data_IF_619440335492
#
_entry.id   IF_619440335492
#
_cell.length_a   1.000
_cell.length_b   1.000
_cell.length_c   1.000
_cell.angle_alpha   90.00
_cell.angle_beta   90.00
_cell.angle_gamma   90.00
#
_symmetry.space_group_name_H-M   'P 1'
#
loop_
_entity.id
_entity.type
_entity.pdbx_description
1 polymer ?
#
# COMPACT_ATOMS: atom_id res chain seq x y z
N UNK A 1 -10.75 -35.56 2.45
CA UNK A 1 -9.25 -36.45 1.89
C UNK A 1 -8.69 -34.68 2.44
N UNK A 2 -7.65 -35.02 3.38
CA UNK A 2 -7.23 -33.75 3.64
C UNK A 2 -6.41 -33.03 3.01
N UNK A 3 -6.12 -31.74 2.72
CA UNK A 3 -5.34 -30.98 2.02
C UNK A 3 -3.66 -31.41 1.70
N UNK A 4 -3.22 -32.23 2.59
CA UNK A 4 -1.93 -32.46 2.53
C UNK A 4 -0.94 -33.71 2.00
N UNK A 5 -1.31 -34.29 1.49
CA UNK A 5 -1.05 -35.16 0.04
C UNK A 5 -0.71 -35.07 -1.19
N UNK A 6 -1.09 -34.29 -1.81
CA UNK A 6 -0.75 -33.94 -3.73
C UNK A 6 -0.54 -32.58 -3.68
N UNK A 7 0.10 -32.05 -2.74
CA UNK A 7 1.20 -30.44 -2.76
C UNK A 7 2.19 -30.51 -3.72
N UNK A 8 3.17 -31.65 -3.31
CA UNK A 8 4.63 -31.56 -3.52
C UNK A 8 4.83 -31.40 -5.14
N UNK A 9 4.15 -31.77 -5.87
CA UNK A 9 4.55 -32.11 -7.35
C UNK A 9 3.34 -30.93 -8.28
N UNK A 10 2.70 -30.33 -7.69
CA UNK A 10 1.97 -29.13 -8.72
C UNK A 10 2.27 -27.77 -7.97
N UNK A 11 2.99 -27.75 -7.24
CA UNK A 11 3.94 -26.82 -6.83
C UNK A 11 4.84 -25.99 -7.83
N UNK A 12 5.89 -27.41 -8.56
CA UNK A 12 6.66 -27.21 -9.05
C UNK A 12 6.81 -26.41 -10.37
N UNK A 13 5.65 -26.54 -10.96
CA UNK A 13 5.14 -25.21 -12.32
C UNK A 13 5.17 -24.05 -11.77
N UNK A 14 4.70 -23.38 -10.63
CA UNK A 14 4.64 -22.34 -10.28
C UNK A 14 5.98 -21.24 -10.36
N UNK A 15 6.01 -19.96 -10.70
CA UNK A 15 7.17 -19.18 -10.68
C UNK A 15 7.05 -18.73 -9.55
N UNK A 16 5.98 -18.30 -8.93
CA UNK A 16 5.46 -17.53 -7.60
C UNK A 16 4.68 -18.43 -7.06
N UNK A 17 4.46 -18.96 -5.55
CA UNK A 17 3.86 -19.47 -5.11
C UNK A 17 4.29 -18.98 -3.59
N UNK A 18 3.02 -18.85 -2.58
CA UNK A 18 2.90 -18.16 -1.40
C UNK A 18 1.71 -18.47 -0.79
N UNK A 19 2.26 -19.10 0.94
CA UNK A 19 0.53 -19.42 1.35
C UNK A 19 0.41 -18.02 2.70
N UNK A 20 -0.58 -17.77 3.09
CA UNK A 20 -0.47 -17.10 4.04
C UNK A 20 -1.82 -17.68 4.95
N UNK A 21 -1.72 -18.25 6.51
CA UNK A 21 -2.51 -18.47 7.06
C UNK A 21 -3.73 -17.44 7.44
N UNK A 22 -3.93 -15.77 7.20
CA UNK A 22 -4.63 -14.82 7.39
C UNK A 22 -4.70 -13.69 6.26
N UNK A 23 -5.50 -14.52 5.12
CA UNK A 23 -6.15 -13.17 3.98
C UNK A 23 -6.08 -11.92 4.08
N UNK A 24 -6.42 -11.79 5.29
CA UNK A 24 -6.78 -10.52 6.00
C UNK A 24 -5.31 -9.59 5.95
N UNK A 25 -4.48 -9.70 6.65
CA UNK A 25 -3.40 -9.36 6.78
C UNK A 25 -2.63 -8.69 5.50
N UNK A 26 -2.99 -9.49 4.64
CA UNK A 26 -2.70 -8.89 3.12
C UNK A 26 -3.37 -8.25 2.43
N UNK A 27 -4.86 -8.18 3.00
CA UNK A 27 -6.04 -7.38 2.58
C UNK A 27 -5.52 -5.93 3.35
N UNK A 28 -5.24 -6.02 4.45
CA UNK A 28 -5.20 -4.95 5.09
C UNK A 28 -3.67 -3.61 4.43
N UNK A 29 -3.13 -4.37 4.63
CA UNK A 29 -1.79 -3.30 3.55
C UNK A 29 -1.93 -3.00 2.22
N UNK A 30 -2.78 -3.79 1.64
CA UNK A 30 -3.17 -3.74 0.09
C UNK A 30 -4.42 -2.22 0.37
N UNK A 31 -5.17 -2.16 0.91
CA UNK A 31 -5.98 -1.52 1.07
C UNK A 31 -5.41 -0.05 1.65
N UNK A 32 -4.18 0.05 2.13
CA UNK A 32 -3.50 1.36 2.73
C UNK A 32 -3.25 1.94 1.64
N UNK A 33 -2.83 1.21 0.64
CA UNK A 33 -2.03 1.74 -0.97
C UNK A 33 -3.67 1.94 -2.38
N UNK A 34 -5.13 1.35 -1.94
CA UNK A 34 -5.74 1.31 -2.75
C UNK A 34 -6.80 2.94 -3.27
N UNK A 35 -5.93 3.71 -4.40
CA UNK A 35 -6.42 4.83 -4.61
C UNK A 35 -6.40 4.73 -6.16
N UNK A 36 -5.98 3.57 -6.82
CA UNK A 36 -6.85 3.27 -8.02
C UNK A 36 -6.72 1.98 -7.95
N UNK A 37 -7.99 1.81 -9.28
CA UNK A 37 -7.94 0.08 -9.85
C UNK A 37 -6.85 -0.91 -10.12
N UNK A 38 -5.61 -0.23 -10.42
CA UNK A 38 -4.41 -1.52 -10.90
C UNK A 38 -3.16 -0.98 -10.37
N UNK A 39 -2.59 -1.70 -9.99
CA UNK A 39 -1.27 -2.09 -9.50
C UNK A 39 -0.64 -2.84 -10.10
N UNK A 40 1.01 -2.86 -10.04
CA UNK A 40 1.88 -3.50 -10.28
C UNK A 40 2.65 -4.03 -8.99
N UNK A 41 2.74 -5.14 -9.53
CA UNK A 41 3.23 -6.49 -8.65
C UNK A 41 4.94 -7.12 -8.76
N UNK A 42 5.59 -7.02 -7.78
CA UNK A 42 7.00 -7.05 -7.67
C UNK A 42 7.12 -7.98 -6.65
N UNK A 43 7.21 -9.12 -7.71
CA UNK A 43 8.11 -10.52 -6.53
C UNK A 43 9.46 -10.47 -6.48
N UNK A 44 10.15 -11.06 -5.24
CA UNK A 44 11.65 -11.87 -5.41
C UNK A 44 11.72 -12.45 -4.21
N UNK A 45 12.60 -12.95 -3.56
CA UNK A 45 12.95 -13.98 -2.58
C UNK A 45 12.55 -12.98 -1.33
N UNK A 46 12.78 -11.82 -1.44
CA UNK A 46 12.95 -10.74 -0.30
C UNK A 46 10.91 -10.61 0.03
N UNK A 47 10.51 -11.34 -0.78
CA UNK A 47 8.65 -11.13 -0.77
C UNK A 47 8.06 -10.21 -1.92
N UNK A 48 7.04 -9.34 -1.85
CA UNK A 48 6.26 -8.78 -2.15
C UNK A 48 6.29 -7.38 -1.85
N UNK A 49 6.30 -6.41 -3.65
CA UNK A 49 5.91 -4.70 -3.59
C UNK A 49 5.17 -4.27 -4.23
N UNK A 50 4.46 -4.43 -3.98
CA UNK A 50 2.81 -3.51 -4.38
C UNK A 50 2.69 -2.03 -4.68
N UNK A 51 2.98 -1.93 -5.80
CA UNK A 51 3.39 -0.61 -6.19
C UNK A 51 1.74 0.41 -7.20
N UNK A 52 1.30 1.54 -6.52
CA UNK A 52 0.02 1.97 -7.45
C UNK A 52 0.72 3.43 -7.60
N UNK A 53 0.47 3.78 -8.75
CA UNK A 53 0.86 5.24 -9.01
C UNK A 53 -0.27 5.77 -9.52
N UNK A 54 -0.11 7.18 -9.46
CA UNK A 54 -1.21 8.30 -10.33
C UNK A 54 -0.98 9.08 -10.78
N UNK A 55 -0.94 9.46 -12.49
CA UNK A 55 -0.19 10.63 -12.94
C UNK A 55 0.95 11.15 -12.66
N UNK A 56 2.33 10.10 -12.69
CA UNK A 56 3.33 10.13 -12.07
C UNK A 56 3.82 11.52 -10.92
N UNK A 57 2.76 11.98 -10.58
CA UNK A 57 2.78 12.29 -9.35
C UNK A 57 3.16 11.60 -7.86
N UNK A 58 2.14 10.64 -7.78
CA UNK A 58 2.00 10.09 -6.24
C UNK A 58 2.42 8.31 -6.87
N UNK A 59 3.02 8.07 -5.77
CA UNK A 59 3.28 6.62 -5.76
C UNK A 59 3.08 6.05 -4.42
N UNK A 60 2.68 5.00 -4.33
CA UNK A 60 2.47 4.43 -3.09
C UNK A 60 3.16 2.68 -3.57
N UNK A 61 4.12 2.69 -2.60
CA UNK A 61 4.12 1.31 -1.97
C UNK A 61 4.10 0.72 -0.96
N UNK A 62 3.48 -0.97 -1.32
CA UNK A 62 3.44 -1.39 0.10
C UNK A 62 3.95 -2.83 -0.10
N UNK A 63 5.10 -2.95 0.90
CA UNK A 63 5.66 -4.64 1.17
C UNK A 63 5.70 -5.26 1.92
N UNK A 64 5.34 -6.32 1.46
CA UNK A 64 5.05 -7.86 2.32
C UNK A 64 6.26 -8.83 2.32
N UNK A 65 7.09 -8.53 3.55
CA UNK A 65 8.05 -9.63 3.26
C UNK A 65 8.10 -11.21 3.26
N UNK A 66 8.97 -12.34 2.91
CA UNK A 66 8.41 -13.31 2.83
C UNK A 66 8.66 -14.10 4.04
N UNK A 67 9.04 -13.21 5.12
CA UNK A 67 8.49 -14.19 6.13
C UNK A 67 7.32 -13.81 6.64
N UNK A 68 6.56 -12.95 6.39
CA UNK A 68 4.70 -12.76 6.46
C UNK A 68 4.01 -14.42 6.08
N UNK A 69 4.55 -15.14 5.13
CA UNK A 69 4.01 -15.97 4.59
C UNK A 69 4.92 -17.56 5.04
N UNK A 70 3.66 -18.03 5.73
CA UNK A 70 4.22 -19.66 6.36
C UNK A 70 4.94 -19.89 5.07
N UNK A 71 4.53 -19.98 3.43
CA UNK A 71 5.40 -20.44 2.67
C UNK A 71 5.52 -19.81 1.63
N UNK A 72 6.96 -19.29 0.95
CA UNK A 72 7.13 -18.03 -0.18
C UNK A 72 8.25 -18.57 -0.97
N UNK A 73 7.82 -19.26 -2.11
CA UNK A 73 8.82 -19.83 -3.00
C UNK A 73 8.54 -18.47 -4.57
N UNK A 74 9.78 -18.43 -4.79
CA UNK A 74 10.17 -17.86 -6.26
C UNK A 74 11.27 -18.98 -7.15
N UNK A 75 11.00 -18.78 -8.06
CA UNK A 75 12.01 -19.49 -9.25
C UNK A 75 12.88 -18.67 -9.90
N UNK A 76 12.28 -17.09 -10.52
CA UNK A 76 13.00 -16.54 -10.86
C UNK A 76 14.00 -15.48 -10.36
N UNK A 77 14.56 -14.35 -10.57
CA UNK A 77 15.42 -13.42 -9.70
C UNK A 77 14.52 -12.49 -8.76
N UNK A 78 13.60 -12.34 -10.05
CA UNK A 78 12.13 -10.95 -9.75
C UNK A 78 10.98 -11.58 -10.91
N UNK A 79 10.01 -11.93 -10.29
CA UNK A 79 8.59 -11.81 -11.51
C UNK A 79 7.90 -10.24 -11.32
N UNK A 80 7.41 -9.72 -12.19
CA UNK A 80 6.42 -8.52 -12.26
C UNK A 80 5.64 -8.67 -12.93
N UNK A 81 4.41 -8.02 -12.81
CA UNK A 81 2.74 -8.21 -13.79
C UNK A 81 2.09 -6.88 -12.98
N UNK A 82 1.26 -6.68 -13.39
CA UNK A 82 0.18 -5.61 -13.01
C UNK A 82 -1.30 -6.23 -13.27
N UNK A 83 -1.86 -5.97 -12.02
CA UNK A 83 -3.42 -6.81 -12.16
C UNK A 83 -4.17 -5.73 -11.57
N UNK A 84 -5.66 -5.87 -11.98
CA UNK A 84 -6.32 -5.28 -10.80
C UNK A 84 -6.78 -5.26 -9.85
N UNK A 85 -5.93 -4.00 -8.74
CA UNK A 85 -6.31 -4.39 -7.41
C UNK A 85 -7.24 -4.43 -6.96
N UNK A 86 -8.62 -3.35 -7.07
CA UNK A 86 -9.72 -3.63 -6.64
C UNK A 86 -10.38 -5.06 -6.62
N UNK A 87 -10.11 -5.62 -7.75
CA UNK A 87 -10.66 -7.42 -8.09
C UNK A 87 -9.85 -8.02 -6.96
N UNK A 88 -8.66 -8.09 -6.74
CA UNK A 88 -7.84 -8.55 -6.04
C UNK A 88 -8.09 -8.31 -4.49
N UNK A 89 -8.70 -6.96 -3.80
CA UNK A 89 -9.29 -6.48 -3.11
C UNK A 89 -10.79 -7.56 -2.60
N UNK A 90 -11.02 -7.54 -3.41
CA UNK A 90 -12.81 -8.15 -3.66
C UNK A 90 -12.27 -9.49 -3.43
N UNK A 91 -11.58 -10.65 -4.23
CA UNK A 91 -11.27 -11.62 -3.90
C UNK A 91 -11.04 -11.55 -2.13
N UNK A 92 -9.88 -10.93 -1.69
CA UNK A 92 -8.99 -11.36 -0.52
C UNK A 92 -10.10 -11.42 0.47
N UNK A 93 -11.48 -10.37 0.21
CA UNK A 93 -12.45 -10.20 1.74
C UNK A 93 -14.12 -11.14 1.01
N UNK A 94 -13.39 -12.80 0.37
CA UNK A 94 -14.93 -12.83 -0.50
C UNK A 94 -15.79 -13.62 1.01
N UNK A 95 -14.89 -13.63 1.96
CA UNK A 95 -15.82 -14.12 2.97
C UNK A 95 -16.26 -13.25 3.99
N UNK A 96 -15.87 -11.68 3.72
CA UNK A 96 -16.87 -10.72 4.28
C UNK A 96 -15.63 -10.61 5.63
N UNK A 97 -15.85 -8.85 6.07
CA UNK A 97 -15.11 -8.56 7.57
C UNK A 97 -16.21 -9.43 9.00
N UNK A 98 -17.32 -10.16 8.25
CA UNK A 98 -18.00 -10.80 9.42
C UNK A 98 -17.82 -12.24 9.36
N UNK A 99 -16.77 -12.40 9.87
CA UNK A 99 -15.88 -13.91 10.07
C UNK A 99 -16.51 -14.12 11.96
N UNK A 100 -17.04 -15.03 12.22
CA UNK A 100 -16.65 -15.39 13.41
C UNK A 100 -15.60 -14.62 14.25
N UNK A 101 -15.62 -14.18 15.40
CA UNK A 101 -14.29 -14.25 16.24
C UNK A 101 -13.53 -15.45 16.62
N UNK A 102 -11.87 -14.84 15.87
CA UNK A 102 -11.32 -15.61 15.32
C UNK A 102 -10.84 -16.83 14.32
N UNK A 103 -12.01 -16.90 13.48
CA UNK A 103 -12.01 -16.96 12.01
C UNK A 103 -10.98 -16.83 11.01
N UNK A 104 -10.18 -17.07 10.95
CA UNK A 104 -8.92 -16.60 9.65
C UNK A 104 -9.58 -17.20 8.61
N UNK A 105 -9.38 -16.90 7.38
CA UNK A 105 -9.19 -16.75 6.03
C UNK A 105 -7.54 -17.47 5.65
N UNK A 106 -7.91 -18.84 5.23
CA UNK A 106 -6.40 -19.02 4.75
C UNK A 106 -6.30 -18.39 3.43
N UNK A 107 -5.13 -18.56 2.34
CA UNK A 107 -4.56 -18.12 1.16
C UNK A 107 -3.08 -18.65 0.58
N UNK A 108 -3.51 -19.23 -0.39
CA UNK A 108 -2.48 -19.73 -1.84
C UNK A 108 -2.66 -19.09 -2.91
N UNK A 109 -1.51 -18.64 -2.79
CA UNK A 109 -1.54 -17.60 -4.25
C UNK A 109 -0.69 -18.51 -5.35
N UNK A 110 -0.61 -18.41 -6.38
CA UNK A 110 0.09 -18.90 -7.46
C UNK A 110 0.23 -18.23 -8.63
N UNK A 111 0.84 -18.20 -9.18
CA UNK A 111 1.48 -17.97 -10.74
C UNK A 111 2.32 -18.41 -10.89
N UNK A 112 2.10 -19.30 -12.63
CA UNK A 112 2.75 -20.06 -13.30
C UNK A 112 3.72 -19.08 -14.38
N UNK A 113 3.38 -18.10 -14.26
CA UNK A 113 4.51 -17.06 -15.18
C UNK A 113 3.99 -16.12 -16.47
N UNK A 114 4.98 -15.54 -16.90
CA UNK A 114 4.61 -14.45 -17.94
C UNK A 114 3.21 -14.62 -18.70
N UNK A 115 2.38 -14.49 -18.94
CA UNK A 115 0.99 -14.33 -20.03
C UNK A 115 0.03 -15.23 -19.05
N UNK A 116 0.23 -15.76 -18.02
CA UNK A 116 -0.98 -16.43 -17.31
C UNK A 116 -1.26 -15.82 -15.82
N UNK A 117 -2.79 -16.20 -15.88
CA UNK A 117 -3.41 -15.56 -14.60
C UNK A 117 -2.44 -15.39 -13.10
N UNK A 118 -2.95 -14.63 -11.77
CA UNK A 118 -2.34 -15.09 -10.58
C UNK A 118 -3.91 -15.76 -10.31
N UNK A 119 -3.63 -16.76 -9.65
CA UNK A 119 -4.76 -17.95 -9.08
C UNK A 119 -4.46 -17.58 -7.62
N UNK A 120 -6.16 -17.33 -7.23
CA UNK A 120 -6.00 -17.25 -5.25
C UNK A 120 -6.93 -18.09 -5.28
N UNK A 121 -6.57 -19.38 -4.24
CA UNK A 121 -7.14 -20.50 -3.42
C UNK A 121 -7.45 -19.77 -1.54
N UNK A 122 -8.76 -19.54 -1.90
CA UNK A 122 -8.86 -19.23 -0.06
C UNK A 122 -9.86 -20.06 -0.01
N UNK A 123 -9.69 -20.27 1.71
CA UNK A 123 -9.54 -21.41 2.86
C UNK A 123 -10.41 -20.75 3.64
N UNK A 124 -12.36 -20.92 4.03
CA UNK A 124 -12.39 -20.47 5.45
C UNK A 124 -13.38 -21.64 6.37
N UNK A 125 -13.08 -21.86 7.25
CA UNK A 125 -13.86 -23.13 7.87
C UNK A 125 -14.60 -23.98 6.56
N UNK A 126 -13.42 -24.72 5.74
CA UNK A 126 -13.54 -26.01 5.01
C UNK A 126 -14.37 -25.20 3.74
N UNK A 127 -14.86 -24.04 3.55
CA UNK A 127 -15.14 -23.45 2.69
C UNK A 127 -14.04 -23.11 1.62
N UNK A 128 -13.95 -23.71 0.26
CA UNK A 128 -12.80 -23.28 -0.65
C UNK A 128 -13.33 -22.46 -1.50
N UNK A 129 -12.44 -21.13 -1.94
CA UNK A 129 -13.14 -19.96 -3.29
C UNK A 129 -11.41 -20.29 -4.15
N UNK A 130 -12.11 -20.36 -5.53
CA UNK A 130 -10.46 -20.38 -6.50
C UNK A 130 -11.62 -18.47 -6.88
N UNK A 131 -10.01 -18.28 -7.07
CA UNK A 131 -10.04 -17.00 -7.93
C UNK A 131 -8.77 -16.41 -9.25
N UNK A 132 -9.36 -16.88 -10.28
CA UNK A 132 -8.30 -16.17 -11.14
C UNK A 132 -7.95 -14.87 -11.81
N UNK A 133 -7.20 -14.65 -11.41
CA UNK A 133 -7.02 -12.91 -11.94
C UNK A 133 -6.19 -12.62 -13.28
N UNK A 134 -6.61 -11.81 -14.17
CA UNK A 134 -5.88 -11.57 -15.59
C UNK A 134 -4.74 -11.00 -15.12
N UNK A 135 -3.32 -11.00 -15.31
CA UNK A 135 -2.36 -10.28 -15.54
C UNK A 135 -2.50 -9.56 -16.49
N UNK A 136 -1.29 -8.49 -16.43
CA UNK A 136 -1.60 -7.26 -17.64
C UNK A 136 0.04 -6.74 -17.57
N UNK A 137 0.23 -6.22 -18.65
CA UNK A 137 1.72 -5.93 -18.79
C UNK A 137 2.24 -4.78 -17.53
N UNK A 138 3.09 -4.83 -16.92
CA UNK A 138 3.76 -3.07 -16.29
C UNK A 138 4.15 -2.41 -16.97
N UNK A 139 3.64 -1.01 -16.46
CA UNK A 139 3.82 -0.23 -16.74
C UNK A 139 5.66 0.78 -16.23
N UNK A 140 5.66 1.37 -16.75
CA UNK A 140 7.33 1.84 -16.72
C UNK A 140 6.56 2.69 -15.08
N UNK A 141 7.09 2.39 -13.78
CA UNK A 141 7.41 2.98 -12.85
C UNK A 141 7.92 4.31 -12.50
N UNK A 142 8.04 5.23 -12.02
CA UNK A 142 9.01 6.24 -11.37
C UNK A 142 9.62 5.95 -10.76
N UNK A 143 11.01 6.06 -10.78
CA UNK A 143 12.04 6.16 -9.66
C UNK A 143 11.83 7.37 -8.83
N UNK A 144 11.18 7.07 -7.66
CA UNK A 144 11.55 8.86 -7.08
C UNK A 144 12.58 8.44 -5.69
N UNK A 145 13.54 8.95 -6.55
CA UNK A 145 15.15 8.70 -5.69
C UNK A 145 15.14 9.89 -4.45
N UNK A 146 14.31 9.13 -3.43
CA UNK A 146 14.47 9.57 -1.49
C UNK A 146 15.85 9.29 -1.40
N UNK A 147 17.15 9.72 -1.43
CA UNK A 147 18.15 9.50 -1.10
C UNK A 147 18.21 10.11 0.26
N UNK A 148 18.84 9.97 1.58
CA UNK A 148 18.31 10.24 2.84
C UNK A 148 19.83 11.75 2.93
N UNK A 149 20.34 11.57 2.07
CA UNK A 149 21.53 12.74 1.65
C UNK A 149 21.11 14.14 1.57
N UNK A 150 19.89 13.67 0.62
CA UNK A 150 19.20 15.35 0.39
C UNK A 150 17.28 15.33 0.90
N UNK A 151 17.57 14.81 2.03
CA UNK A 151 16.47 15.47 2.95
C UNK A 151 17.00 16.79 4.02
N UNK A 152 15.54 17.74 3.63
CA UNK A 152 15.91 19.11 4.65
C UNK A 152 15.67 18.53 5.59
N UNK A 153 14.47 18.09 6.03
CA UNK A 153 13.57 18.63 7.26
C UNK A 153 13.17 17.22 7.17
N UNK A 154 12.68 16.42 9.09
CA UNK A 154 12.70 15.64 9.03
C UNK A 154 12.02 15.15 10.34
N UNK A 155 10.21 14.89 10.18
CA UNK A 155 9.75 14.33 11.19
C UNK A 155 8.67 13.40 11.63
N UNK A 156 9.30 12.47 12.46
CA UNK A 156 9.16 11.37 13.36
C UNK A 156 7.69 11.65 14.57
N UNK A 157 6.49 11.40 14.01
CA UNK A 157 5.31 12.04 14.67
C UNK A 157 4.40 10.13 15.34
N UNK A 158 3.78 10.19 16.32
CA UNK A 158 2.54 9.43 16.38
C UNK A 158 1.56 9.26 15.63
N UNK A 159 1.25 8.40 14.82
CA UNK A 159 0.20 8.07 13.55
C UNK A 159 -1.63 8.52 14.23
N UNK A 160 -1.82 8.75 15.13
CA UNK A 160 -3.00 9.04 16.53
C UNK A 160 -3.33 10.34 15.63
N UNK A 161 -2.28 11.41 15.74
CA UNK A 161 -1.66 12.82 16.02
C UNK A 161 -2.78 13.55 14.44
N UNK A 162 -1.77 12.50 13.56
CA UNK A 162 -1.99 12.94 11.63
C UNK A 162 -3.13 12.78 11.63
N UNK A 163 -4.03 11.60 11.94
CA UNK A 163 -5.03 11.08 11.90
C UNK A 163 -6.30 11.91 12.04
N UNK A 164 -5.98 12.60 13.42
CA UNK A 164 -7.16 13.60 13.30
C UNK A 164 -6.76 14.89 12.88
N UNK A 165 -5.50 14.76 12.19
CA UNK A 165 -5.86 16.60 11.64
C UNK A 165 -5.90 16.20 10.30
N UNK A 166 -5.39 15.02 9.63
CA UNK A 166 -6.27 14.42 8.06
C UNK A 166 -7.90 14.53 8.14
N UNK A 167 -8.13 14.44 8.76
CA UNK A 167 -9.73 14.24 9.50
C UNK A 167 -10.87 15.47 9.34
N UNK A 168 -9.45 16.49 9.67
CA UNK A 168 -10.43 17.97 9.76
C UNK A 168 -10.14 18.81 8.69
N UNK A 169 -9.49 18.41 7.62
CA UNK A 169 -8.52 18.70 6.46
C UNK A 169 -9.86 19.07 5.87
N UNK A 170 -9.76 20.58 5.28
CA UNK A 170 -10.93 21.32 3.74
C UNK A 170 -11.05 20.70 2.57
N UNK A 171 -11.22 19.94 2.51
CA UNK A 171 -11.52 19.00 0.85
C UNK A 171 -12.02 20.07 -0.40
N UNK A 172 -12.16 21.06 0.07
CA UNK A 172 -12.29 22.17 -0.88
C UNK A 172 -11.88 22.71 -1.57
N UNK A 173 -10.05 22.45 -0.66
CA UNK A 173 -9.01 22.93 -1.11
C UNK A 173 -8.39 22.13 -1.94
N UNK A 174 -7.88 22.77 -3.02
CA UNK A 174 -6.64 22.48 -4.27
C UNK A 174 -5.53 21.99 -3.67
N UNK A 175 -5.11 22.72 -2.75
CA UNK A 175 -3.34 22.82 -2.07
C UNK A 175 -3.86 22.52 -0.55
N UNK A 176 -2.80 21.45 -0.16
CA UNK A 176 -2.53 21.19 1.45
C UNK A 176 -1.11 21.24 1.32
N UNK A 177 -0.74 22.95 2.19
CA UNK A 177 0.63 22.94 2.53
C UNK A 177 1.32 22.27 3.47
N UNK A 178 2.42 21.82 3.28
CA UNK A 178 2.90 21.84 4.53
C UNK A 178 4.51 22.63 5.11
N UNK A 179 4.42 22.75 6.22
CA UNK A 179 5.21 23.75 6.50
C UNK A 179 6.21 23.12 7.81
N UNK A 180 7.59 23.34 7.38
CA UNK A 180 8.11 22.40 8.22
C UNK A 180 9.35 23.87 8.70
N UNK A 181 9.72 23.89 9.78
CA UNK A 181 10.57 24.93 10.69
C UNK A 181 11.60 24.57 11.87
N UNK A 182 12.38 25.23 11.95
CA UNK A 182 12.91 25.15 13.00
C UNK A 182 12.47 26.28 14.05
N UNK A 183 12.06 27.26 13.63
CA UNK A 183 11.02 28.16 14.72
C UNK A 183 9.67 27.97 14.77
N UNK A 184 8.90 28.51 15.53
CA UNK A 184 7.22 28.24 16.05
C UNK A 184 6.45 28.82 14.11
N UNK A 185 5.58 27.86 13.82
CA UNK A 185 4.83 27.00 14.22
C UNK A 185 5.46 25.84 14.14
N UNK A 186 7.06 25.22 13.69
CA UNK A 186 7.16 24.22 14.30
C UNK A 186 6.98 23.31 12.37
N UNK A 187 5.82 22.49 12.84
CA UNK A 187 5.08 21.47 11.84
C UNK A 187 3.40 22.27 11.50
N UNK A 188 3.05 22.49 10.74
CA UNK A 188 2.03 22.77 10.24
C UNK A 188 1.50 22.01 8.87
N UNK A 189 0.11 21.80 9.03
CA UNK A 189 -0.86 21.63 7.36
C UNK A 189 -1.64 22.58 7.51
N UNK A 190 -1.60 23.24 6.37
CA UNK A 190 -2.61 24.15 6.00
C UNK A 190 -3.59 24.07 5.04
N UNK A 191 -4.69 23.83 4.91
CA UNK A 191 -5.85 24.11 3.91
C UNK A 191 -6.20 25.19 3.39
N UNK A 192 -6.33 25.55 2.34
CA UNK A 192 -7.30 26.77 1.59
C UNK A 192 -8.62 27.05 0.88
N UNK A 193 -9.36 26.66 1.47
CA UNK A 193 -10.97 25.92 1.08
C UNK A 193 -11.86 27.57 0.76
N UNK A 194 -13.02 27.37 0.58
CA UNK A 194 -14.19 28.18 0.07
C UNK A 194 -14.34 29.06 1.64
N UNK A 195 -14.66 28.22 2.64
CA UNK A 195 -14.81 29.05 4.11
C UNK A 195 -13.99 29.77 4.81
N UNK A 196 -12.45 29.79 4.66
CA UNK A 196 -11.84 29.86 4.94
C UNK A 196 -10.21 29.05 5.28
N UNK A 197 -9.54 29.34 5.70
CA UNK A 197 -7.77 28.37 6.01
C UNK A 197 -8.26 27.90 6.82
N UNK A 198 -7.63 26.54 7.09
CA UNK A 198 -7.44 25.26 8.73
C UNK A 198 -6.06 25.20 8.56
N UNK A 199 -5.45 25.24 9.97
CA UNK A 199 -4.45 25.50 10.11
C UNK A 199 -4.55 23.69 11.53
N UNK A 200 -3.25 22.85 11.11
CA UNK A 200 -3.48 21.93 11.94
C UNK A 200 -1.75 22.12 12.56
N UNK A 201 -1.58 22.42 13.57
CA UNK A 201 -0.37 22.82 14.03
C UNK A 201 0.66 22.00 15.09
N UNK A 202 1.72 21.45 15.00
CA UNK A 202 2.27 20.56 16.29
C UNK A 202 3.54 20.75 16.64
N UNK A 203 3.34 21.30 17.54
CA UNK A 203 4.72 22.13 18.54
C UNK A 203 5.69 20.90 18.58
N UNK A 204 6.84 21.39 18.44
CA UNK A 204 8.12 20.33 18.81
C UNK A 204 8.52 19.46 19.96
N UNK A 205 7.95 19.60 20.95
CA UNK A 205 8.00 19.13 22.27
C UNK A 205 6.92 18.47 22.68
N UNK A 206 5.28 18.15 21.90
CA UNK A 206 4.64 17.55 22.23
C UNK A 206 4.86 15.93 21.96
N UNK A 207 4.26 15.59 23.13
CA UNK A 207 4.67 13.83 23.33
C UNK A 207 3.96 12.70 22.06
N UNK A 208 3.33 13.71 21.02
CA UNK A 208 2.69 13.51 20.00
C UNK A 208 4.13 12.91 18.76
N UNK A 209 5.24 13.69 19.01
CA UNK A 209 6.92 14.23 17.96
C UNK A 209 7.49 13.00 18.77
N UNK A 210 7.93 12.23 18.18
CA UNK A 210 9.30 11.36 18.62
C UNK A 210 10.73 11.39 18.28
N UNK A 211 10.69 12.49 16.84
CA UNK A 211 11.72 13.00 16.52
C UNK A 211 11.78 14.14 15.66
N UNK A 212 12.55 15.41 15.88
CA UNK A 212 12.03 16.47 15.42
C UNK A 212 13.47 16.84 14.45
N UNK A 213 13.92 17.53 13.37
CA UNK A 213 14.70 17.29 12.76
C UNK A 213 15.00 18.34 11.48
N UNK A 214 14.59 19.70 11.63
CA UNK A 214 14.38 20.69 10.85
C UNK A 214 15.43 21.65 11.29
N UNK A 215 16.37 21.59 9.85
CA UNK A 215 17.15 22.84 9.94
C UNK A 215 16.66 23.69 9.40
N UNK A 216 16.06 23.86 8.27
CA UNK A 216 15.46 24.60 7.72
C UNK A 216 14.44 25.35 7.19
N UNK A 217 13.12 26.26 7.08
CA UNK A 217 11.93 26.55 6.98
C UNK A 217 11.78 25.75 5.50
N UNK A 218 10.73 25.41 5.20
CA UNK A 218 10.16 24.93 4.09
C UNK A 218 8.94 24.71 4.03
N UNK A 219 7.88 25.53 3.23
CA UNK A 219 6.78 25.27 2.70
C UNK A 219 6.39 24.89 2.11
N UNK A 220 5.80 23.36 1.63
CA UNK A 220 5.72 22.45 0.30
C UNK A 220 4.62 22.51 -0.14
N UNK A 221 3.68 23.00 -0.78
CA UNK A 221 2.31 22.81 -1.77
C UNK A 221 2.19 21.65 -2.52
N UNK A 222 1.52 21.00 -1.80
CA UNK A 222 1.38 19.55 -2.58
C UNK A 222 -0.20 19.74 -3.40
N UNK A 223 -0.57 19.92 -4.76
CA UNK A 223 -1.80 19.91 -5.34
C UNK A 223 -2.27 18.66 -5.42
N UNK A 224 -3.46 18.90 -5.26
CA UNK A 224 -4.90 17.69 -5.44
C UNK A 224 -4.54 17.09 -6.97
N UNK A 225 -4.09 16.11 -7.34
CA UNK A 225 -4.47 15.58 -8.87
C UNK A 225 -5.71 15.56 -9.13
N UNK A 226 -6.39 16.63 -9.84
CA UNK A 226 -7.79 16.14 -10.45
C UNK A 226 -7.19 15.99 -11.85
N UNK A 227 -8.06 14.76 -12.35
CA UNK A 227 -7.75 15.36 -13.91
C UNK A 227 -8.12 16.76 -14.90
N UNK A 228 -8.69 17.56 -14.10
CA UNK A 228 -8.72 18.65 -14.81
C UNK A 228 -7.56 20.05 -14.42
N UNK A 229 -6.54 19.43 -13.84
CA UNK A 229 -5.27 20.22 -13.47
C UNK A 229 -4.12 19.97 -14.68
N UNK A 230 -4.42 18.92 -15.14
CA UNK A 230 -3.31 18.02 -16.43
C UNK A 230 -3.28 18.99 -18.21
N UNK A 231 -4.40 19.88 -18.22
CA UNK A 231 -4.73 20.21 -19.44
C UNK A 231 -4.02 21.92 -19.36
N UNK A 232 -3.23 21.98 -18.78
CA UNK A 232 -2.66 23.81 -18.76
C UNK A 232 -0.89 23.47 -18.61
#
# INVERSE_FOLDING_TARGET
MSLSTQESDENAQYVLYARLDNAKTMANILKAVHFKDTAIIFASENGLKVTVEDCKCVQANAFLQSSLFQEFVIKEEQVTFKINLTVLLECLNIFGASSIPGATTALKMCHEGYGTPLTLLLEENGVLTDCSLKTLEPDETLDFNFLSTNVVNKIITKSECLKAAFSELDLSSDILEILMSPDEPYFRLSTFGNAGSIHSEFPKESDLVESFQCNKTQANRLLHCTSSNILN
#
